data_IF_080089524103
#
_entry.id   IF_080089524103
#
_cell.length_a   1.000
_cell.length_b   1.000
_cell.length_c   1.000
_cell.angle_alpha   90.00
_cell.angle_beta   90.00
_cell.angle_gamma   90.00
#
_symmetry.space_group_name_H-M   'P 1'
#
loop_
_entity.id
_entity.type
_entity.pdbx_description
1 polymer ?
#
# COMPACT_ATOMS: atom_id res chain seq x y z
N UNK A 1 8.99 2.30 -8.99
CA UNK A 1 8.23 2.20 -8.15
C UNK A 1 7.48 0.66 -8.85
N UNK A 2 7.45 -0.46 -8.02
CA UNK A 2 6.64 -1.59 -9.04
C UNK A 2 5.61 -0.99 -9.34
N UNK A 3 4.59 -1.40 -10.37
CA UNK A 3 3.55 -0.73 -10.72
C UNK A 3 2.65 -1.77 -10.39
N UNK A 4 1.56 -0.82 -9.84
CA UNK A 4 0.05 -1.62 -8.84
C UNK A 4 -0.46 -2.33 -10.29
N UNK A 5 -0.33 -3.34 -9.76
CA UNK A 5 -1.21 -4.29 -10.66
C UNK A 5 -2.58 -4.93 -9.92
N UNK A 6 -3.44 -5.31 -10.36
CA UNK A 6 -4.72 -6.23 -9.94
C UNK A 6 -5.09 -7.27 -10.94
N UNK A 7 -5.53 -8.46 -10.45
CA UNK A 7 -6.07 -9.21 -11.10
C UNK A 7 -7.47 -9.07 -11.75
N UNK A 8 -8.01 -9.15 -12.77
CA UNK A 8 -9.31 -8.84 -13.44
C UNK A 8 -10.43 -9.08 -12.57
N UNK A 9 -9.89 -10.22 -11.85
CA UNK A 9 -11.45 -10.37 -10.51
C UNK A 9 -11.05 -9.34 -9.66
N UNK A 10 -9.98 -8.52 -9.16
CA UNK A 10 -9.86 -7.63 -7.86
C UNK A 10 -9.78 -6.29 -8.65
N UNK A 11 -10.33 -6.18 -9.98
CA UNK A 11 -10.66 -5.05 -10.67
C UNK A 11 -12.15 -4.93 -10.73
N UNK A 12 -12.96 -6.07 -10.90
CA UNK A 12 -14.13 -6.11 -11.37
C UNK A 12 -15.05 -5.79 -9.36
N UNK A 13 -14.40 -6.48 -8.84
CA UNK A 13 -14.74 -6.67 -7.14
C UNK A 13 -14.70 -4.91 -7.05
N UNK A 14 -13.53 -4.36 -6.71
CA UNK A 14 -13.15 -2.84 -6.21
C UNK A 14 -14.23 -1.64 -7.53
N UNK A 15 -14.12 -2.29 -8.81
CA UNK A 15 -15.34 -1.31 -9.16
C UNK A 15 -16.39 -1.22 -8.92
N UNK A 16 -17.26 -2.75 -8.85
CA UNK A 16 -18.32 -2.59 -8.02
C UNK A 16 -18.68 -2.12 -7.02
N UNK A 17 -17.74 -2.21 -6.01
CA UNK A 17 -17.62 -1.20 -4.78
C UNK A 17 -17.83 -0.22 -4.91
N UNK A 18 -16.84 0.89 -6.26
CA UNK A 18 -17.14 2.04 -6.26
C UNK A 18 -18.09 2.56 -6.79
N UNK A 19 -18.97 1.66 -7.60
CA UNK A 19 -20.51 1.98 -8.31
C UNK A 19 -21.69 1.78 -7.22
N UNK A 20 -21.25 0.96 -6.60
CA UNK A 20 -22.40 0.68 -5.29
C UNK A 20 -22.05 2.02 -4.12
N UNK A 21 -20.59 2.20 -3.88
CA UNK A 21 -20.70 3.72 -3.21
C UNK A 21 -21.28 4.94 -3.62
N UNK A 22 -20.97 5.17 -5.32
CA UNK A 22 -21.57 6.16 -5.68
C UNK A 22 -22.83 6.44 -6.08
N UNK A 23 -23.60 5.40 -5.91
CA UNK A 23 -25.64 5.50 -6.42
C UNK A 23 -25.17 5.27 -4.75
N UNK A 24 -24.89 4.47 -3.71
CA UNK A 24 -25.82 4.23 -2.27
C UNK A 24 -25.59 5.48 -1.58
N UNK A 25 -24.40 6.43 -1.87
CA UNK A 25 -23.66 7.62 -0.92
C UNK A 25 -23.61 8.92 -1.66
N UNK A 26 -24.16 8.80 -3.05
CA UNK A 26 -23.69 9.99 -3.80
C UNK A 26 -25.14 9.90 -4.31
N UNK A 27 -25.69 9.13 -4.70
CA UNK A 27 -27.33 8.81 -5.51
C UNK A 27 -26.80 9.45 -7.11
N UNK A 28 -25.53 8.98 -7.70
CA UNK A 28 -24.98 8.60 -8.85
C UNK A 28 -24.68 7.38 -9.46
N UNK A 29 -25.78 7.15 -10.51
CA UNK A 29 -25.57 5.68 -11.02
C UNK A 29 -24.59 5.88 -12.15
N UNK A 30 -23.50 4.88 -12.12
CA UNK A 30 -22.69 4.69 -12.98
C UNK A 30 -22.59 3.24 -14.29
N UNK A 31 -22.10 3.20 -15.06
CA UNK A 31 -21.95 2.08 -15.61
C UNK A 31 -20.52 1.38 -15.05
N UNK A 32 -20.70 0.02 -15.19
CA UNK A 32 -19.40 -0.90 -15.23
C UNK A 32 -18.42 -0.22 -16.24
N UNK A 33 -18.04 0.41 -16.64
CA UNK A 33 -16.86 0.59 -17.57
C UNK A 33 -16.45 2.20 -17.06
N UNK A 34 -17.68 2.93 -16.66
CA UNK A 34 -17.26 4.17 -16.01
C UNK A 34 -16.49 4.25 -14.43
N UNK A 35 -17.27 3.13 -13.74
CA UNK A 35 -16.55 2.53 -12.41
C UNK A 35 -15.17 2.15 -13.01
N UNK A 36 -14.62 0.97 -14.26
CA UNK A 36 -13.76 0.84 -14.13
C UNK A 36 -12.45 1.75 -14.49
N UNK A 37 -13.10 2.56 -15.27
CA UNK A 37 -12.15 3.96 -15.68
C UNK A 37 -11.78 5.15 -13.96
N UNK A 38 -12.93 5.08 -13.19
CA UNK A 38 -12.55 5.70 -12.13
C UNK A 38 -12.13 5.02 -11.22
N UNK A 39 -11.78 4.00 -11.24
CA UNK A 39 -10.75 2.71 -10.30
C UNK A 39 -9.25 3.24 -10.83
N UNK A 40 -9.08 2.54 -12.41
CA UNK A 40 -7.74 3.45 -13.28
C UNK A 40 -7.30 4.71 -12.74
N UNK A 41 -8.27 5.32 -12.77
CA UNK A 41 -7.89 7.31 -12.35
C UNK A 41 -7.44 7.29 -10.95
N UNK A 42 -7.93 6.57 -9.91
CA UNK A 42 -7.66 6.84 -8.73
C UNK A 42 -6.07 5.62 -7.97
N UNK A 43 -6.36 4.33 -9.01
CA UNK A 43 -5.02 3.62 -8.38
C UNK A 43 -3.77 4.73 -9.48
N UNK A 44 -3.75 5.02 -10.39
CA UNK A 44 -2.47 5.42 -11.16
C UNK A 44 -2.37 7.31 -10.60
N UNK A 45 -3.60 8.34 -10.01
CA UNK A 45 -3.31 9.40 -9.62
C UNK A 45 -2.97 9.00 -8.02
N UNK A 46 -3.27 8.51 -6.81
CA UNK A 46 -3.64 8.28 -5.97
C UNK A 46 -2.63 7.06 -5.34
N UNK A 47 -2.54 6.11 -5.86
CA UNK A 47 -1.83 4.72 -5.69
C UNK A 47 -0.24 4.93 -5.58
N UNK A 48 0.11 5.60 -5.91
CA UNK A 48 1.87 6.43 -5.40
C UNK A 48 1.64 7.06 -3.73
N UNK A 49 0.62 7.54 -3.93
CA UNK A 49 0.94 8.18 -2.40
C UNK A 49 1.01 7.19 -1.41
N UNK A 50 -0.44 6.25 -1.53
CA UNK A 50 -0.85 5.10 -0.65
C UNK A 50 0.76 4.50 -0.37
N UNK A 51 1.11 3.58 -1.55
CA UNK A 51 2.49 3.01 -1.72
C UNK A 51 3.39 3.62 -0.95
N UNK A 52 4.24 4.60 -0.74
CA UNK A 52 4.53 5.72 -0.22
C UNK A 52 4.69 5.46 1.38
N UNK A 53 3.48 5.95 1.38
CA UNK A 53 3.06 6.36 2.84
C UNK A 53 3.72 4.63 3.36
N UNK A 54 2.96 3.30 2.98
CA UNK A 54 3.04 1.82 3.48
C UNK A 54 4.71 1.47 3.51
N UNK A 55 5.44 1.64 2.32
CA UNK A 55 6.45 1.72 2.59
C UNK A 55 7.54 2.62 3.84
N UNK A 56 7.49 4.03 3.61
CA UNK A 56 7.63 4.41 5.12
C UNK A 56 7.39 3.81 6.46
N UNK A 57 6.37 3.44 6.85
CA UNK A 57 5.46 2.93 7.78
C UNK A 57 6.84 1.39 8.25
N UNK A 58 6.67 1.03 7.16
CA UNK A 58 7.31 -0.82 6.95
C UNK A 58 8.64 -0.53 7.28
N UNK A 59 10.00 1.08 6.65
CA UNK A 59 10.62 1.27 6.87
C UNK A 59 10.85 1.48 8.59
N UNK A 60 9.96 2.30 8.94
CA UNK A 60 10.09 2.44 10.32
C UNK A 60 10.54 1.59 11.44
N UNK A 61 9.22 0.59 10.69
CA UNK A 61 9.31 -0.76 11.59
C UNK A 61 10.66 -1.50 11.52
N UNK A 62 11.29 -1.48 10.38
CA UNK A 62 12.50 -2.27 10.11
C UNK A 62 14.35 -1.05 10.77
N UNK A 63 13.72 -0.22 10.34
CA UNK A 63 14.99 0.33 11.27
C UNK A 63 14.85 0.37 12.61
N UNK A 64 13.74 0.06 13.75
CA UNK A 64 14.03 0.01 14.86
C UNK A 64 14.19 -1.74 15.02
N UNK A 65 13.71 -2.20 14.34
CA UNK A 65 14.69 -3.89 14.64
C UNK A 65 15.74 -4.04 14.42
N UNK A 66 16.51 -2.70 13.38
CA UNK A 66 17.83 -3.02 13.28
C UNK A 66 19.40 -2.38 14.68
N UNK A 67 18.46 -1.53 15.01
CA UNK A 67 18.83 -1.08 16.21
C UNK A 67 19.06 -2.33 17.20
N UNK A 68 17.56 -2.52 17.37
CA UNK A 68 17.19 -3.69 18.43
C UNK A 68 18.87 -4.70 18.18
N UNK A 69 18.59 -5.38 17.09
CA UNK A 69 19.89 -6.68 16.56
C UNK A 69 21.27 -5.67 16.49
N UNK A 70 21.47 -4.71 16.45
CA UNK A 70 23.14 -3.78 16.69
C UNK A 70 23.21 -3.97 18.02
N UNK A 71 22.09 -3.52 19.07
CA UNK A 71 22.36 -4.06 20.74
C UNK A 71 22.44 -4.76 20.89
N UNK A 72 21.71 -6.56 20.75
CA UNK A 72 22.38 -7.31 20.56
C UNK A 72 23.27 -7.53 20.17
N UNK A 73 24.29 -7.30 19.37
CA UNK A 73 25.29 -7.59 18.62
C UNK A 73 26.57 -7.16 19.30
N UNK A 74 26.28 -5.70 19.97
CA UNK A 74 26.92 -5.27 21.15
C UNK A 74 27.39 -5.93 22.44
N UNK A 75 26.02 -6.50 22.95
CA UNK A 75 26.37 -6.97 24.22
C UNK A 75 26.59 -8.34 24.36
N UNK A 76 27.05 -9.25 22.77
CA UNK A 76 27.96 -10.02 23.41
C UNK A 76 29.17 -10.19 22.63
N UNK A 77 29.80 -8.31 22.07
CA UNK A 77 31.15 -8.49 22.15
C UNK A 77 31.61 -8.95 23.35
N UNK A 78 33.09 -9.26 22.63
CA UNK A 78 33.97 -9.74 23.78
C UNK A 78 35.46 -8.51 23.45
N UNK A 79 35.77 -8.67 24.27
CA UNK A 79 37.16 -7.36 24.24
C UNK A 79 38.35 -8.02 24.12
N UNK A 80 39.00 -7.60 22.83
CA UNK A 80 40.28 -8.49 22.19
C UNK A 80 41.33 -7.62 22.23
N UNK A 81 42.49 -8.03 22.82
CA UNK A 81 44.18 -7.56 23.01
C UNK A 81 44.74 -7.97 21.58
N UNK A 82 44.46 -8.17 20.67
CA UNK A 82 44.97 -8.60 19.26
C UNK A 82 44.06 -7.39 18.17
#
# INVERSE_FOLDING_TARGET
>A
MSKIEFTSQQKQAMSRELQRYLEDELDVEIGQFDADFLLDFITNKFGPAFYNQGLSDAETIMQRKIVDIADELYEIEQPSDF
#
